data_IF_333282634287
#
_entry.id   IF_333282634287
#
_cell.length_a   1.000
_cell.length_b   1.000
_cell.length_c   1.000
_cell.angle_alpha   90.00
_cell.angle_beta   90.00
_cell.angle_gamma   90.00
#
_symmetry.space_group_name_H-M   'P 1'
#
loop_
_entity.id
_entity.type
_entity.pdbx_description
1 polymer ?
#
# COMPACT_ATOMS: atom_id res chain seq x y z
N UNK A 1 38.90 -30.26 -80.72
CA UNK A 1 37.95 -29.83 -80.07
C UNK A 1 36.72 -30.01 -80.15
N UNK A 2 36.61 -29.95 -78.25
CA UNK A 2 35.51 -30.78 -77.84
C UNK A 2 34.74 -29.28 -77.33
N UNK A 3 33.09 -29.71 -77.79
CA UNK A 3 31.87 -28.76 -77.07
C UNK A 3 31.19 -29.47 -76.17
N UNK A 4 31.28 -28.71 -75.32
CA UNK A 4 30.30 -29.17 -73.86
C UNK A 4 28.56 -28.91 -74.01
N UNK A 5 27.26 -29.42 -74.16
CA UNK A 5 26.48 -28.87 -73.57
C UNK A 5 25.91 -30.19 -73.18
N UNK A 6 25.02 -29.70 -72.30
CA UNK A 6 23.87 -30.24 -71.23
C UNK A 6 23.79 -32.02 -70.29
N UNK A 7 24.34 -31.58 -69.20
CA UNK A 7 24.02 -32.49 -68.04
C UNK A 7 22.86 -32.20 -67.57
N UNK A 8 21.84 -32.84 -67.45
CA UNK A 8 19.92 -32.93 -66.74
C UNK A 8 19.97 -34.19 -66.03
N UNK A 9 19.84 -33.59 -64.94
CA UNK A 9 18.82 -33.94 -63.85
C UNK A 9 19.47 -35.12 -63.09
N UNK A 10 19.45 -35.52 -61.66
CA UNK A 10 18.31 -34.98 -60.52
C UNK A 10 18.72 -36.02 -58.72
N UNK A 11 18.66 -35.75 -58.14
CA UNK A 11 18.60 -35.69 -56.98
C UNK A 11 19.52 -35.84 -55.86
N UNK A 12 20.02 -34.22 -55.11
CA UNK A 12 20.59 -34.67 -54.10
C UNK A 12 19.19 -34.34 -52.92
N UNK A 13 18.91 -35.34 -51.78
CA UNK A 13 18.01 -35.27 -51.20
C UNK A 13 18.79 -34.44 -49.99
N UNK A 14 18.13 -33.22 -50.04
CA UNK A 14 18.65 -32.08 -48.66
C UNK A 14 17.60 -32.69 -47.41
N UNK A 15 18.77 -33.31 -46.44
CA UNK A 15 18.05 -33.42 -44.97
C UNK A 15 17.69 -31.79 -44.62
N UNK A 16 16.95 -31.34 -44.74
CA UNK A 16 15.97 -30.46 -44.27
C UNK A 16 15.48 -30.36 -42.38
N UNK A 17 16.96 -29.89 -41.84
CA UNK A 17 17.14 -29.61 -40.17
C UNK A 17 16.08 -28.59 -39.54
N UNK A 18 14.88 -28.84 -39.58
CA UNK A 18 13.76 -27.94 -38.80
C UNK A 18 14.28 -27.56 -37.56
N UNK A 19 14.88 -26.31 -37.39
CA UNK A 19 15.25 -25.64 -36.27
C UNK A 19 14.20 -25.82 -35.49
N UNK A 20 14.35 -26.78 -34.18
CA UNK A 20 13.71 -27.01 -33.12
C UNK A 20 13.42 -25.43 -32.57
N UNK A 21 12.22 -25.46 -32.35
CA UNK A 21 11.34 -24.32 -32.32
C UNK A 21 11.81 -23.51 -31.32
N UNK A 22 12.04 -22.05 -31.11
CA UNK A 22 12.04 -21.31 -30.56
C UNK A 22 11.15 -20.87 -29.42
N UNK A 23 11.72 -21.40 -28.35
CA UNK A 23 10.59 -21.53 -26.85
C UNK A 23 10.44 -19.59 -27.02
N UNK A 24 9.40 -19.76 -26.75
CA UNK A 24 9.01 -17.72 -26.96
C UNK A 24 8.68 -17.53 -25.21
N UNK A 25 10.36 -17.10 -24.92
CA UNK A 25 10.48 -16.57 -24.10
C UNK A 25 9.56 -15.33 -23.48
N UNK A 26 8.63 -14.97 -24.37
CA UNK A 26 7.58 -13.72 -24.06
C UNK A 26 6.50 -14.17 -23.42
N UNK A 27 6.34 -15.29 -23.10
CA UNK A 27 5.60 -16.20 -21.97
C UNK A 27 6.07 -16.06 -20.66
N UNK A 28 6.83 -16.00 -20.44
CA UNK A 28 7.85 -16.23 -19.15
C UNK A 28 8.18 -14.92 -18.36
N UNK A 29 7.32 -14.11 -17.97
CA UNK A 29 7.93 -12.62 -17.59
C UNK A 29 8.20 -13.37 -15.95
N UNK A 30 9.30 -13.08 -15.93
CA UNK A 30 9.78 -13.25 -14.55
C UNK A 30 8.83 -12.62 -13.26
N UNK A 31 8.28 -13.16 -12.40
CA UNK A 31 7.60 -12.03 -11.47
C UNK A 31 8.30 -11.29 -10.89
N UNK A 32 8.01 -9.90 -11.05
CA UNK A 32 8.94 -8.68 -10.04
C UNK A 32 8.82 -9.48 -8.40
N UNK A 33 10.41 -9.04 -8.05
CA UNK A 33 10.06 -9.35 -6.69
C UNK A 33 8.94 -8.26 -5.89
N UNK A 34 8.63 -9.14 -5.16
CA UNK A 34 7.39 -8.24 -4.18
C UNK A 34 8.39 -7.41 -3.23
N UNK A 35 8.51 -5.99 -3.68
CA UNK A 35 9.45 -5.10 -3.03
C UNK A 35 9.33 -4.28 -1.76
N UNK A 36 7.79 -4.74 -0.84
CA UNK A 36 7.47 -4.18 0.48
C UNK A 36 6.02 -4.85 0.86
N UNK A 37 5.89 -5.50 1.99
CA UNK A 37 4.52 -5.88 2.43
C UNK A 37 3.79 -4.29 3.22
N UNK A 38 3.54 -3.53 1.39
CA UNK A 38 3.43 -2.27 1.98
C UNK A 38 2.05 -1.89 3.45
N UNK A 39 0.86 -3.17 2.99
CA UNK A 39 -0.02 -3.10 4.41
C UNK A 39 0.43 -3.33 5.38
N UNK A 40 1.23 -4.17 5.65
CA UNK A 40 2.02 -4.44 6.73
C UNK A 40 2.76 -3.34 7.30
N UNK A 41 3.61 -2.75 6.56
CA UNK A 41 4.15 -1.32 6.91
C UNK A 41 3.35 -0.30 7.28
N UNK A 42 2.80 -0.36 6.86
CA UNK A 42 1.22 0.92 7.10
C UNK A 42 0.78 0.47 8.67
N UNK A 43 0.03 -0.92 8.90
CA UNK A 43 -0.52 -1.41 9.90
C UNK A 43 0.68 -0.88 11.61
N UNK A 44 1.97 -1.93 11.40
CA UNK A 44 3.00 -1.28 12.09
C UNK A 44 3.09 -0.22 12.29
N UNK A 45 3.49 0.51 11.49
CA UNK A 45 3.54 2.48 11.56
C UNK A 45 2.49 2.87 12.39
N UNK A 46 1.56 2.62 12.13
CA UNK A 46 -0.03 3.39 12.21
C UNK A 46 0.20 2.46 14.38
N UNK A 47 0.50 1.23 14.28
CA UNK A 47 -0.12 0.38 15.46
C UNK A 47 0.93 1.54 16.27
N UNK A 48 2.60 1.54 16.04
CA UNK A 48 3.19 2.30 16.64
C UNK A 48 3.03 3.92 17.19
N UNK A 49 2.28 4.64 16.01
CA UNK A 49 2.29 5.83 16.60
C UNK A 49 1.12 5.85 17.62
N UNK A 50 0.09 4.95 17.53
CA UNK A 50 -0.47 4.87 18.24
C UNK A 50 -0.67 4.56 19.96
N UNK A 51 0.45 3.39 20.11
CA UNK A 51 1.37 3.45 21.33
C UNK A 51 2.16 4.25 21.91
N UNK A 52 2.79 5.46 20.79
CA UNK A 52 3.62 6.63 21.22
C UNK A 52 2.67 7.94 21.85
N UNK A 53 1.81 7.58 21.28
CA UNK A 53 0.69 8.75 21.67
C UNK A 53 -0.06 8.62 22.89
N UNK A 54 -0.43 7.04 23.62
CA UNK A 54 -0.94 6.63 24.74
C UNK A 54 0.36 6.29 25.80
N UNK A 55 1.51 6.91 25.15
CA UNK A 55 2.47 6.52 26.37
C UNK A 55 3.19 7.81 26.65
N UNK A 56 2.78 8.90 25.65
CA UNK A 56 2.82 10.62 26.27
C UNK A 56 2.80 10.14 27.61
N UNK A 57 3.59 11.10 28.34
CA UNK A 57 3.67 11.73 29.65
C UNK A 57 3.09 12.92 29.54
N UNK A 58 1.48 13.25 30.26
CA UNK A 58 0.97 14.29 30.49
C UNK A 58 1.18 14.89 31.85
N UNK A 59 1.88 16.53 31.57
CA UNK A 59 1.88 17.27 33.13
C UNK A 59 0.93 17.23 33.28
N UNK A 60 0.77 18.54 34.49
CA UNK A 60 -0.05 18.68 35.80
C UNK A 60 -0.86 19.79 35.25
N UNK A 61 -0.15 20.66 34.37
CA UNK A 61 -0.45 21.82 33.66
C UNK A 61 -1.59 21.48 32.71
N UNK A 62 -1.43 20.43 32.16
CA UNK A 62 -2.50 19.89 31.19
C UNK A 62 -4.10 19.33 32.00
N UNK A 63 -4.29 19.18 32.92
CA UNK A 63 -5.30 19.18 33.25
C UNK A 63 -6.62 19.30 32.48
N UNK A 64 -6.64 20.45 32.32
CA UNK A 64 -7.72 21.07 31.79
C UNK A 64 -8.11 20.22 30.69
N UNK A 65 -6.83 20.17 29.46
CA UNK A 65 -6.98 19.24 28.76
C UNK A 65 -7.08 17.32 28.07
N UNK A 66 -7.55 17.02 29.51
CA UNK A 66 -7.49 15.59 29.91
C UNK A 66 -8.09 14.85 29.31
N UNK A 67 -9.52 15.59 28.75
CA UNK A 67 -10.86 15.19 28.02
C UNK A 67 -10.13 14.96 26.69
N UNK A 68 -9.44 16.18 25.64
CA UNK A 68 -9.19 16.16 24.41
C UNK A 68 -7.87 14.83 24.07
N UNK A 69 -6.88 14.65 25.75
CA UNK A 69 -6.49 13.48 25.10
C UNK A 69 -6.86 12.19 25.39
N UNK A 70 -7.76 12.29 25.94
CA UNK A 70 -8.27 10.84 26.13
C UNK A 70 -9.35 10.72 24.74
N UNK A 71 -9.68 11.54 23.86
CA UNK A 71 -10.17 11.56 22.78
C UNK A 71 -9.43 11.14 21.78
N UNK A 72 -8.06 11.93 21.67
CA UNK A 72 -7.07 11.34 20.94
C UNK A 72 -6.70 9.97 20.88
N UNK A 73 -6.59 9.60 22.13
CA UNK A 73 -5.93 8.09 22.39
C UNK A 73 -7.24 7.29 21.93
N UNK A 74 -8.12 7.48 21.85
CA UNK A 74 -9.24 6.47 21.48
C UNK A 74 -9.25 6.80 19.52
N UNK A 75 -8.85 8.05 19.10
CA UNK A 75 -8.84 8.25 18.01
C UNK A 75 -7.60 7.19 17.32
N UNK A 76 -6.37 7.47 18.02
CA UNK A 76 -5.11 6.64 17.56
C UNK A 76 -5.70 5.40 17.38
N UNK A 77 -6.11 4.67 18.42
CA UNK A 77 -6.09 3.22 18.70
C UNK A 77 -6.93 2.97 17.66
N UNK A 78 -8.55 3.03 16.76
CA UNK A 78 -9.27 2.91 15.65
C UNK A 78 -8.43 2.63 14.59
N UNK A 79 -7.57 3.50 14.40
CA UNK A 79 -6.52 3.78 13.37
C UNK A 79 -6.42 2.06 12.84
N UNK A 80 -5.50 1.64 13.55
CA UNK A 80 -4.75 -0.28 13.42
C UNK A 80 -5.62 -1.43 13.58
N UNK A 81 -6.79 -0.90 13.86
CA UNK A 81 -8.01 -1.71 13.86
C UNK A 81 -8.55 -1.61 12.79
N UNK A 82 -8.72 -0.82 12.29
CA UNK A 82 -9.87 -0.70 11.04
C UNK A 82 -8.82 -1.00 10.34
N UNK A 83 -7.48 -0.65 10.20
CA UNK A 83 -6.72 -1.24 8.79
C UNK A 83 -6.52 -2.65 8.98
N UNK A 84 -6.76 -3.02 10.42
CA UNK A 84 -6.34 -4.94 10.25
C UNK A 84 -7.54 -5.22 9.74
N UNK A 85 -8.53 -4.61 9.94
CA UNK A 85 -10.05 -5.21 9.53
C UNK A 85 -10.73 -5.12 8.03
N UNK A 86 -9.86 -3.76 7.77
CA UNK A 86 -10.37 -3.50 6.21
C UNK A 86 -9.36 -4.57 5.17
N UNK A 87 -7.72 -4.78 5.40
CA UNK A 87 -7.51 -6.13 5.46
C UNK A 87 -8.06 -7.57 4.89
N UNK A 88 -9.02 -7.76 6.19
CA UNK A 88 -9.91 -9.21 6.02
C UNK A 88 -10.48 -8.92 5.15
N UNK A 89 -11.36 -7.76 5.08
CA UNK A 89 -12.49 -7.41 4.23
C UNK A 89 -11.89 -7.26 2.34
N UNK A 90 -11.15 -6.75 2.37
CA UNK A 90 -10.65 -7.16 1.35
C UNK A 90 -10.94 -7.95 0.12
N UNK A 91 -11.27 -9.36 0.71
CA UNK A 91 -11.27 -10.04 -0.60
C UNK A 91 -12.74 -10.92 -0.30
N UNK A 92 -13.55 -10.98 0.72
CA UNK A 92 -14.47 -10.96 0.71
C UNK A 92 -15.67 -10.11 0.35
N UNK A 93 -15.27 -8.46 0.60
CA UNK A 93 -16.41 -7.27 0.91
C UNK A 93 -15.61 -6.09 0.56
N UNK A 94 -15.01 -5.91 -0.71
CA UNK A 94 -14.34 -5.54 -0.94
C UNK A 94 -14.62 -3.70 -0.63
N UNK A 95 -15.58 -3.26 -1.02
CA UNK A 95 -16.11 -2.07 -1.10
C UNK A 95 -16.67 -1.65 1.02
N UNK A 96 -16.51 -2.09 1.30
CA UNK A 96 -16.74 -2.33 3.17
C UNK A 96 -14.97 -2.03 3.25
N UNK A 97 -13.93 -2.84 2.38
CA UNK A 97 -12.40 -2.78 3.01
C UNK A 97 -12.16 -1.30 2.52
N UNK A 98 -12.55 -0.54 1.48
CA UNK A 98 -12.62 0.94 0.84
C UNK A 98 -12.87 1.69 2.06
N UNK A 99 -14.28 1.58 2.09
CA UNK A 99 -14.92 2.21 2.77
C UNK A 99 -13.95 2.25 4.28
N UNK A 100 -13.33 1.64 5.31
CA UNK A 100 -12.80 1.30 6.30
C UNK A 100 -11.23 2.24 6.26
N UNK A 101 -10.85 2.22 4.73
CA UNK A 101 -9.87 3.15 4.74
C UNK A 101 -9.86 4.14 4.71
N UNK A 102 -10.95 4.57 3.93
CA UNK A 102 -11.39 6.00 4.12
C UNK A 102 -11.93 6.43 5.27
N UNK A 103 -12.72 5.37 6.52
CA UNK A 103 -12.87 6.39 7.66
C UNK A 103 -11.27 6.51 8.19
N UNK A 104 -10.38 5.15 8.46
CA UNK A 104 -8.81 5.51 8.86
C UNK A 104 -8.49 6.88 8.12
N UNK A 105 -8.42 7.16 6.87
CA UNK A 105 -8.48 8.68 6.50
C UNK A 105 -8.55 10.30 7.00
N UNK A 106 -9.97 9.85 7.43
CA UNK A 106 -10.97 11.10 8.06
C UNK A 106 -10.79 10.96 9.83
N UNK A 107 -9.99 9.67 10.69
CA UNK A 107 -9.62 9.90 11.61
C UNK A 107 -8.19 9.86 12.11
N UNK A 108 -7.53 10.05 10.90
CA UNK A 108 -6.62 10.96 10.69
C UNK A 108 -6.43 12.47 10.62
N UNK A 109 -7.53 12.72 10.10
CA UNK A 109 -8.03 14.03 9.96
C UNK A 109 -8.13 14.71 11.61
N UNK A 110 -9.18 14.33 12.21
CA UNK A 110 -9.56 14.22 13.22
C UNK A 110 -8.38 14.15 14.46
N UNK A 111 -7.83 13.34 14.34
CA UNK A 111 -6.30 13.30 15.27
C UNK A 111 -5.76 14.76 14.83
N UNK A 112 -5.00 15.03 13.64
CA UNK A 112 -4.69 16.18 12.99
C UNK A 112 -4.86 17.13 14.01
N UNK A 113 -6.22 17.71 13.83
CA UNK A 113 -7.11 18.91 13.91
C UNK A 113 -6.98 18.86 15.85
N UNK A 114 -7.02 17.39 16.44
CA UNK A 114 -7.08 17.32 17.81
C UNK A 114 -5.63 17.67 18.03
N UNK A 115 -4.52 17.45 17.70
CA UNK A 115 -3.49 18.00 17.56
C UNK A 115 -3.22 19.47 17.82
N UNK A 116 -3.23 20.25 16.85
CA UNK A 116 -3.36 21.28 16.48
C UNK A 116 -4.39 22.08 17.41
N UNK A 117 -5.45 21.62 17.69
CA UNK A 117 -5.85 22.27 19.19
C UNK A 117 -5.11 22.46 19.99
N UNK A 118 -4.74 21.34 20.73
CA UNK A 118 -3.85 20.90 22.00
C UNK A 118 -2.90 21.70 22.05
N UNK A 119 -2.15 21.75 21.16
CA UNK A 119 -0.54 22.41 20.48
C UNK A 119 -1.32 24.15 21.00
N UNK A 120 -1.87 24.72 20.28
CA UNK A 120 -2.33 26.00 20.19
C UNK A 120 -2.77 26.40 21.73
N UNK A 121 -3.67 25.81 22.47
CA UNK A 121 -4.23 25.84 23.52
C UNK A 121 -3.26 25.77 24.84
N UNK A 122 -2.13 26.23 24.66
CA UNK A 122 -1.16 25.48 25.39
C UNK A 122 0.08 26.21 24.89
N UNK A 123 1.02 26.57 25.66
CA UNK A 123 2.26 27.39 26.00
C UNK A 123 3.43 25.89 25.25
N UNK A 124 4.20 26.87 24.67
CA UNK A 124 5.58 25.62 24.13
C UNK A 124 6.21 24.66 25.42
N UNK A 125 6.16 23.86 25.44
CA UNK A 125 6.60 22.46 26.19
C UNK A 125 6.98 21.41 25.32
N UNK A 126 7.84 20.92 26.11
CA UNK A 126 8.06 19.43 25.28
C UNK A 126 7.13 18.55 25.24
N UNK A 127 5.86 18.40 25.59
CA UNK A 127 4.76 17.90 24.75
C UNK A 127 3.95 18.25 23.80
N UNK A 128 3.83 19.53 23.66
CA UNK A 128 3.84 20.57 22.26
C UNK A 128 4.85 19.63 20.77
N UNK A 129 6.05 19.86 21.45
CA UNK A 129 7.04 19.38 20.82
C UNK A 129 6.60 17.62 20.19
N UNK A 130 6.75 17.29 21.11
CA UNK A 130 6.28 15.75 20.54
C UNK A 130 5.09 15.76 19.61
N UNK A 131 3.61 16.30 20.13
CA UNK A 131 2.80 16.30 19.72
C UNK A 131 2.83 17.09 18.04
N UNK A 132 3.70 18.01 17.91
CA UNK A 132 3.94 18.44 16.59
C UNK A 132 5.23 17.52 15.60
N UNK A 133 6.03 16.55 16.23
CA UNK A 133 6.26 15.24 15.41
C UNK A 133 5.26 14.43 15.33
N UNK A 134 4.53 14.01 15.96
CA UNK A 134 3.12 12.86 15.87
C UNK A 134 2.10 13.49 14.50
N UNK A 135 2.08 14.95 14.38
CA UNK A 135 0.97 15.48 13.65
C UNK A 135 1.76 15.33 11.85
N UNK A 136 3.13 15.33 12.10
CA UNK A 136 3.89 15.10 10.35
C UNK A 136 3.61 13.78 10.12
N UNK A 137 4.53 13.00 11.39
CA UNK A 137 4.19 11.23 11.12
C UNK A 137 2.70 10.94 10.57
N UNK A 138 1.73 11.16 11.20
CA UNK A 138 0.08 11.28 10.89
C UNK A 138 -0.35 11.97 9.81
N UNK A 139 0.98 12.88 9.04
CA UNK A 139 0.02 13.49 7.43
C UNK A 139 0.89 12.70 6.56
N UNK A 140 2.02 11.63 6.96
CA UNK A 140 2.92 11.23 6.10
C UNK A 140 1.92 9.65 6.42
N UNK A 141 1.43 9.32 6.97
CA UNK A 141 0.41 8.23 7.00
C UNK A 141 -1.13 8.16 5.99
N UNK A 142 -1.77 9.38 6.25
CA UNK A 142 -2.57 9.64 5.74
C UNK A 142 -1.81 9.24 4.00
N UNK A 143 -1.37 10.30 3.40
CA UNK A 143 -0.70 9.46 2.21
C UNK A 143 0.08 8.34 1.71
N UNK A 144 0.56 7.10 3.05
CA UNK A 144 0.51 5.63 2.62
C UNK A 144 -0.76 5.33 2.51
N UNK A 145 -1.46 5.68 3.77
CA UNK A 145 -2.97 5.11 3.85
C UNK A 145 -3.82 4.58 2.31
N UNK A 146 -3.86 6.30 1.83
CA UNK A 146 -4.31 6.50 0.21
C UNK A 146 -3.60 6.30 -0.83
N UNK A 147 -2.45 5.57 -0.67
CA UNK A 147 -1.64 4.84 -1.61
C UNK A 147 -2.06 3.40 -1.59
N UNK A 148 -2.00 2.97 -0.73
CA UNK A 148 -2.43 1.55 -0.05
C UNK A 148 -4.05 1.35 -0.60
N UNK A 149 -4.78 2.22 -0.70
CA UNK A 149 -6.13 2.32 -0.84
C UNK A 149 -6.35 1.87 -2.16
N UNK A 150 -5.34 3.20 -3.73
CA UNK A 150 -5.40 2.66 -5.00
C UNK A 150 -4.73 1.43 -5.59
N UNK A 151 -3.71 1.11 -4.23
CA UNK A 151 -3.23 -0.23 -5.05
C UNK A 151 -4.10 -1.20 -4.95
N UNK A 152 -4.83 -1.68 -3.90
CA UNK A 152 -5.25 -2.15 -3.75
C UNK A 152 -6.88 -2.21 -4.82
N UNK A 153 -7.34 -1.13 -5.38
CA UNK A 153 -8.37 -0.81 -6.32
C UNK A 153 -7.96 -1.21 -7.65
N UNK A 154 -6.40 -0.86 -7.73
CA UNK A 154 -5.82 -1.39 -8.63
C UNK A 154 -5.70 -2.91 -9.08
N UNK A 155 -5.91 -3.61 -8.08
CA UNK A 155 -6.00 -4.84 -8.15
C UNK A 155 -7.18 -5.34 -8.24
N UNK A 156 -8.06 -5.17 -7.47
CA UNK A 156 -9.11 -5.30 -7.75
C UNK A 156 -9.80 -5.57 -9.11
N UNK A 157 -9.67 -4.55 -9.84
CA UNK A 157 -9.75 -3.94 -10.93
C UNK A 157 -9.39 -4.78 -12.21
N UNK A 158 -8.36 -5.62 -11.82
CA UNK A 158 -7.46 -6.27 -12.51
C UNK A 158 -7.88 -7.72 -12.51
N UNK A 159 -8.42 -8.54 -11.44
CA UNK A 159 -9.42 -9.03 -10.89
C UNK A 159 -10.34 -9.51 -11.66
N UNK A 160 -11.16 -8.56 -11.59
CA UNK A 160 -12.88 -8.58 -12.45
C UNK A 160 -12.83 -8.35 -13.75
N UNK A 161 -11.72 -7.78 -14.24
CA UNK A 161 -11.47 -7.62 -15.33
C UNK A 161 -10.87 -9.35 -16.24
N UNK A 162 -10.53 -9.92 -15.74
CA UNK A 162 -9.45 -11.46 -15.75
C UNK A 162 -10.94 -12.60 -15.64
N UNK A 163 -11.89 -12.45 -14.98
CA UNK A 163 -12.82 -13.00 -14.66
C UNK A 163 -13.94 -12.33 -15.76
N UNK A 164 -14.22 -12.01 -16.39
CA UNK A 164 -15.04 -11.68 -17.37
C UNK A 164 -14.29 -12.02 -18.61
N UNK A 165 -13.47 -12.52 -18.70
CA UNK A 165 -12.60 -12.39 -19.96
C UNK A 165 -12.02 -14.06 -20.11
N UNK A 166 -12.51 -14.93 -19.50
CA UNK A 166 -12.60 -16.22 -18.83
C UNK A 166 -13.76 -17.38 -19.06
#
# INVERSE_FOLDING_TARGET
MWDPKKNNSKHGRTHTSTPRGKLEYSKFRVRTPIRTFRDLDVYKDTTRLAADIFNLKIPSVFKKLNQEFELLYGLAKNIPRLIAESYGNKFDNYDLSQAKLEKVSEIISDIIAKIDFIIVSCEKTEVTVRLAEFLKKYQLQRRKILNLKNAWQRVHLNYQKNQVRS
#
